data_IF_162075538718
#
_entry.id   IF_162075538718
#
_cell.length_a   1.000
_cell.length_b   1.000
_cell.length_c   1.000
_cell.angle_alpha   90.00
_cell.angle_beta   90.00
_cell.angle_gamma   90.00
#
_symmetry.space_group_name_H-M   'P 1'
#
loop_
_entity.id
_entity.type
_entity.pdbx_description
1 polymer ?
#
# COMPACT_ATOMS: atom_id res chain seq x y z
N UNK A 1 -3.38 -25.70 -30.16
CA UNK A 1 -2.88 -24.26 -31.10
C UNK A 1 -4.56 -23.52 -31.41
N UNK A 2 -4.93 -22.29 -30.64
CA UNK A 2 -5.59 -21.46 -30.95
C UNK A 2 -5.20 -19.97 -30.23
N UNK A 3 -3.96 -19.71 -31.00
CA UNK A 3 -3.71 -18.17 -30.89
C UNK A 3 -5.12 -17.31 -31.06
N UNK A 4 -5.80 -17.04 -30.33
CA UNK A 4 -6.66 -15.86 -30.41
C UNK A 4 -5.38 -14.55 -30.13
N UNK A 5 -4.54 -14.71 -31.73
CA UNK A 5 -3.57 -12.98 -31.45
C UNK A 5 -4.33 -11.83 -31.25
N UNK A 6 -4.87 -11.85 -30.56
CA UNK A 6 -5.83 -10.82 -30.26
C UNK A 6 -4.58 -9.68 -29.85
N UNK A 7 -4.47 -8.30 -30.66
CA UNK A 7 -3.81 -7.66 -30.58
C UNK A 7 -3.50 -6.39 -29.14
N UNK A 8 -2.78 -7.28 -27.82
CA UNK A 8 -2.36 -7.36 -27.08
C UNK A 8 -1.54 -5.64 -26.71
N UNK A 9 -0.93 -5.85 -27.74
CA UNK A 9 0.61 -5.50 -27.75
C UNK A 9 0.15 -3.51 -28.04
N UNK A 10 -1.11 -3.44 -28.62
CA UNK A 10 -2.20 -2.39 -28.83
C UNK A 10 -2.22 -2.08 -27.46
N UNK A 11 -3.22 -2.56 -26.83
CA UNK A 11 -3.56 -2.45 -25.43
C UNK A 11 -2.33 -2.05 -24.29
N UNK A 12 -1.09 -2.97 -24.72
CA UNK A 12 -0.06 -2.84 -23.56
C UNK A 12 0.63 -1.18 -24.03
N UNK A 13 0.97 -0.55 -25.29
CA UNK A 13 0.87 0.58 -25.85
C UNK A 13 0.16 1.54 -24.86
N UNK A 14 -1.48 1.51 -25.34
CA UNK A 14 -2.02 2.62 -25.11
C UNK A 14 -1.70 2.92 -23.31
N UNK A 15 -1.53 1.65 -22.57
CA UNK A 15 -1.44 1.97 -21.05
C UNK A 15 -0.19 2.68 -20.89
N UNK A 16 0.92 1.85 -21.96
CA UNK A 16 2.16 3.04 -21.38
C UNK A 16 2.00 4.49 -21.86
N UNK A 17 1.02 4.55 -23.17
CA UNK A 17 0.89 6.16 -23.63
C UNK A 17 0.14 6.79 -22.39
N UNK A 18 -0.71 6.23 -21.92
CA UNK A 18 -2.01 7.00 -21.25
C UNK A 18 -0.68 7.18 -19.72
N UNK A 19 -0.09 6.70 -19.09
CA UNK A 19 0.94 6.11 -18.09
C UNK A 19 2.22 7.54 -18.64
N UNK A 20 2.69 7.76 -19.33
CA UNK A 20 3.10 8.80 -19.90
C UNK A 20 2.48 10.29 -19.67
N UNK A 21 1.12 10.22 -20.18
CA UNK A 21 0.21 11.20 -20.11
C UNK A 21 -0.07 12.26 -18.96
N UNK A 22 -0.06 11.14 -17.88
CA UNK A 22 -0.65 11.48 -16.80
C UNK A 22 0.87 11.35 -15.57
N UNK A 23 2.30 11.33 -16.20
CA UNK A 23 3.30 12.11 -16.17
C UNK A 23 3.72 10.59 -14.82
N UNK A 24 3.36 9.66 -15.00
CA UNK A 24 3.91 8.72 -13.96
C UNK A 24 4.81 7.62 -14.83
N UNK A 25 5.32 8.00 -15.93
CA UNK A 25 6.01 7.21 -16.82
C UNK A 25 6.89 8.27 -17.55
N UNK A 26 7.98 7.62 -17.34
CA UNK A 26 9.20 9.06 -18.08
C UNK A 26 10.42 8.12 -18.60
N UNK A 27 10.86 6.83 -18.01
CA UNK A 27 12.05 6.20 -18.45
C UNK A 27 11.55 5.54 -19.75
N UNK A 28 11.89 5.97 -20.78
CA UNK A 28 11.81 5.08 -22.04
C UNK A 28 12.24 3.87 -22.00
N UNK A 29 12.82 3.11 -21.28
CA UNK A 29 13.34 1.73 -20.92
C UNK A 29 11.98 0.95 -19.90
N UNK A 30 11.47 1.87 -19.10
CA UNK A 30 9.83 1.86 -18.69
C UNK A 30 8.71 1.26 -19.38
N UNK A 31 8.96 2.47 -20.59
CA UNK A 31 7.84 2.25 -21.19
C UNK A 31 8.30 0.75 -22.44
N UNK A 32 9.38 1.15 -22.77
CA UNK A 32 9.54 -0.44 -23.46
C UNK A 32 9.16 -1.74 -22.51
N UNK A 33 9.46 -1.74 -21.39
CA UNK A 33 9.14 -3.33 -20.44
C UNK A 33 7.72 -3.15 -20.54
N UNK A 34 6.73 -1.89 -20.46
CA UNK A 34 5.47 -1.99 -20.03
C UNK A 34 4.89 -2.63 -21.42
N UNK A 35 5.29 -2.13 -22.80
CA UNK A 35 5.00 -2.40 -23.82
C UNK A 35 4.90 -3.90 -24.29
N UNK A 36 6.44 -4.24 -23.42
CA UNK A 36 6.48 -5.55 -24.17
C UNK A 36 6.28 -6.77 -23.33
N UNK A 37 5.80 -6.68 -22.11
CA UNK A 37 4.98 -7.90 -20.95
C UNK A 37 3.94 -7.64 -21.34
N UNK A 38 3.30 -8.95 -21.56
CA UNK A 38 1.81 -9.27 -21.75
C UNK A 38 0.95 -9.43 -20.43
N UNK A 39 0.26 -8.06 -19.70
CA UNK A 39 0.11 -8.26 -18.82
C UNK A 39 -1.47 -9.42 -18.16
N UNK A 40 -1.83 -9.46 -19.06
CA UNK A 40 -3.13 -10.40 -19.24
C UNK A 40 -2.57 -11.69 -19.20
N UNK A 41 -1.36 -12.22 -19.33
CA UNK A 41 -1.00 -13.66 -19.31
C UNK A 41 -0.41 -13.90 -17.45
N UNK A 42 0.24 -12.78 -17.01
CA UNK A 42 0.87 -12.82 -15.75
C UNK A 42 -0.97 -12.23 -14.85
N UNK A 43 -1.63 -11.81 -15.00
CA UNK A 43 -3.30 -11.37 -14.55
C UNK A 43 -4.09 -12.10 -15.19
N UNK A 44 -3.98 -13.66 -15.19
CA UNK A 44 -5.60 -14.17 -16.17
C UNK A 44 -6.56 -14.44 -15.66
N UNK A 45 -6.95 -13.86 -14.35
CA UNK A 45 -7.62 -13.74 -13.46
C UNK A 45 -8.20 -12.55 -12.72
N UNK A 46 -9.51 -11.62 -12.69
CA UNK A 46 -9.49 -10.61 -12.16
C UNK A 46 -10.94 -10.56 -11.85
N UNK A 47 -11.53 -9.98 -10.55
CA UNK A 47 -12.42 -9.75 -10.32
C UNK A 47 -13.02 -7.80 -10.34
N UNK A 48 -14.34 -8.12 -10.26
CA UNK A 48 -15.28 -6.77 -9.88
C UNK A 48 -15.46 -6.49 -8.96
N UNK A 49 -16.34 -5.49 -8.56
CA UNK A 49 -17.12 -5.37 -7.36
C UNK A 49 -18.03 -4.80 -7.55
N UNK A 50 -19.49 -5.08 -7.68
CA UNK A 50 -20.75 -4.10 -7.67
C UNK A 50 -21.05 -3.45 -6.60
N UNK A 51 -21.58 -2.45 -6.43
CA UNK A 51 -22.44 -1.60 -5.64
C UNK A 51 -23.26 -2.38 -4.62
N UNK A 52 -23.29 -3.91 -4.36
CA UNK A 52 -23.78 -3.96 -3.39
C UNK A 52 -22.97 -5.00 -2.91
N UNK A 53 -21.59 -4.91 -3.38
CA UNK A 53 -21.03 -5.60 -2.54
C UNK A 53 -20.17 -7.00 -2.95
N UNK A 54 -20.95 -7.24 -4.05
CA UNK A 54 -21.44 -8.89 -4.45
C UNK A 54 -19.97 -8.78 -5.63
N UNK A 55 -19.24 -9.41 -5.94
CA UNK A 55 -17.67 -10.01 -6.83
C UNK A 55 -18.02 -10.61 -8.31
N UNK A 56 -17.49 -10.05 -8.94
CA UNK A 56 -18.12 -11.21 -10.66
C UNK A 56 -16.49 -11.08 -11.17
N UNK A 57 -16.24 -12.28 -12.08
CA UNK A 57 -15.03 -12.14 -12.53
C UNK A 57 -15.24 -11.46 -13.73
N UNK A 58 -14.18 -10.85 -13.98
CA UNK A 58 -14.06 -10.49 -15.52
C UNK A 58 -13.72 -11.40 -16.49
N UNK A 59 -14.46 -11.38 -17.46
CA UNK A 59 -14.42 -12.25 -18.44
C UNK A 59 -12.93 -11.87 -19.64
N UNK A 60 -11.70 -12.36 -19.42
CA UNK A 60 -10.91 -11.53 -20.18
C UNK A 60 -10.77 -12.47 -21.89
N UNK A 61 -11.77 -12.94 -21.77
CA UNK A 61 -11.76 -13.76 -23.32
C UNK A 61 -12.39 -12.47 -23.81
N UNK A 62 -13.54 -11.48 -23.41
CA UNK A 62 -14.18 -10.21 -24.39
C UNK A 62 -12.56 -9.55 -24.69
N UNK A 63 -13.26 -8.25 -25.65
CA UNK A 63 -12.94 -7.20 -25.79
C UNK A 63 -12.74 -6.00 -24.40
N UNK A 64 -13.66 -5.74 -23.70
CA UNK A 64 -13.87 -5.23 -22.48
C UNK A 64 -13.32 -5.41 -21.43
N UNK A 65 -12.82 -6.99 -21.35
CA UNK A 65 -12.30 -7.73 -19.74
C UNK A 65 -10.94 -7.38 -20.80
N UNK A 66 -10.36 -7.74 -21.88
CA UNK A 66 -8.88 -7.01 -22.16
C UNK A 66 -8.66 -5.68 -22.29
N UNK A 67 -9.58 -5.04 -22.39
CA UNK A 67 -9.38 -3.28 -21.67
C UNK A 67 -9.24 -2.95 -20.66
N UNK A 68 -10.05 -4.47 -19.60
CA UNK A 68 -10.01 -3.85 -18.26
C UNK A 68 -8.62 -4.21 -17.77
N UNK A 69 -8.24 -5.06 -18.25
CA UNK A 69 -6.82 -6.14 -17.72
C UNK A 69 -5.89 -4.82 -18.07
N UNK A 70 -5.82 -4.21 -19.18
CA UNK A 70 -4.55 -3.24 -19.25
C UNK A 70 -5.13 -1.59 -18.84
N UNK A 71 -6.41 -1.62 -18.11
CA UNK A 71 -6.61 -0.54 -17.35
C UNK A 71 -5.07 -0.06 -16.14
N UNK A 72 -5.45 1.11 -16.04
CA UNK A 72 -4.88 2.11 -14.82
C UNK A 72 -5.62 2.17 -13.08
N UNK A 73 -6.15 0.62 -13.17
CA UNK A 73 -7.10 0.49 -11.91
C UNK A 73 -6.14 -0.72 -11.66
N UNK A 74 -6.72 -0.95 -10.15
CA UNK A 74 -5.94 -2.33 -9.42
C UNK A 74 -6.93 -2.81 -9.59
N UNK A 75 -6.71 -4.35 -10.15
CA UNK A 75 -7.26 -5.82 -10.26
C UNK A 75 -7.07 -6.32 -9.31
N UNK A 76 -8.50 -7.28 -8.58
CA UNK A 76 -8.54 -8.33 -7.53
C UNK A 76 -8.67 -9.41 -7.90
N UNK A 77 -7.59 -10.31 -7.37
CA UNK A 77 -7.08 -11.19 -8.00
C UNK A 77 -7.60 -12.68 -7.36
N UNK A 78 -7.24 -12.52 -6.07
CA UNK A 78 -7.97 -13.50 -5.05
C UNK A 78 -8.97 -12.79 -3.96
N UNK A 79 -10.04 -13.92 -3.83
CA UNK A 79 -10.45 -13.21 -2.49
C UNK A 79 -10.98 -14.94 -1.83
N UNK A 80 -10.71 -14.77 -0.81
CA UNK A 80 -10.84 -15.69 0.59
C UNK A 80 -12.24 -15.92 0.50
N UNK A 81 -12.44 -17.40 1.43
CA UNK A 81 -13.91 -17.64 1.45
C UNK A 81 -14.89 -16.49 2.71
N UNK A 82 -14.50 -15.99 3.07
CA UNK A 82 -15.51 -14.78 4.00
C UNK A 82 -15.37 -13.92 2.64
N UNK A 83 -14.65 -13.47 1.47
CA UNK A 83 -15.55 -12.38 0.47
C UNK A 83 -14.68 -10.92 0.69
N UNK A 84 -13.71 -11.27 1.35
CA UNK A 84 -12.24 -10.41 1.31
C UNK A 84 -11.21 -10.77 0.15
N UNK A 85 -10.47 -9.33 -0.64
CA UNK A 85 -9.68 -9.66 -1.50
C UNK A 85 -8.03 -9.90 -0.43
N UNK A 86 -7.58 -11.05 -0.89
CA UNK A 86 -6.06 -11.56 -0.39
C UNK A 86 -4.89 -11.33 -1.37
N UNK A 87 -5.39 -10.89 -2.93
CA UNK A 87 -4.84 -10.60 -3.82
C UNK A 87 -4.72 -9.91 -4.69
N UNK A 88 -3.99 -8.99 -5.05
CA UNK A 88 -4.66 -7.75 -6.27
C UNK A 88 -3.32 -7.90 -7.05
N UNK A 89 -3.54 -7.35 -8.63
CA UNK A 89 -2.41 -6.87 -8.47
C UNK A 89 -2.66 -5.78 -9.49
N UNK A 90 -1.69 -4.86 -8.82
CA UNK A 90 -1.28 -3.30 -8.58
C UNK A 90 -2.29 -1.91 -9.53
N UNK A 91 -2.81 -1.61 -9.65
CA UNK A 91 -2.87 0.05 -10.72
C UNK A 91 -1.79 0.14 -11.25
N UNK A 92 -1.64 0.08 -12.60
CA UNK A 92 0.21 0.21 -13.38
C UNK A 92 0.80 1.49 -12.95
N UNK A 93 -0.05 2.70 -12.69
CA UNK A 93 0.07 4.28 -12.66
C UNK A 93 1.06 4.13 -10.92
N UNK A 94 0.50 3.62 -9.82
CA UNK A 94 1.55 3.10 -9.14
C UNK A 94 2.30 2.46 -9.18
N UNK A 95 2.16 1.54 -9.68
CA UNK A 95 3.84 0.32 -9.82
C UNK A 95 5.02 1.18 -10.86
N UNK A 96 4.18 1.67 -11.57
CA UNK A 96 5.21 2.26 -12.20
C UNK A 96 5.85 3.79 -12.03
N UNK A 97 5.18 4.55 -10.93
CA UNK A 97 5.57 5.59 -10.28
C UNK A 97 6.59 5.22 -9.24
N UNK A 98 6.29 3.83 -8.69
CA UNK A 98 6.93 3.25 -7.31
C UNK A 98 8.83 2.74 -8.30
N UNK A 99 8.57 2.22 -9.30
CA UNK A 99 9.82 1.82 -10.20
C UNK A 99 10.61 3.34 -10.66
N UNK A 100 10.02 4.35 -11.18
CA UNK A 100 10.67 5.20 -11.93
C UNK A 100 11.36 6.13 -10.18
N UNK A 101 10.58 6.30 -8.81
CA UNK A 101 10.91 6.40 -7.96
C UNK A 101 12.40 5.88 -7.30
N UNK A 102 12.55 4.51 -7.78
CA UNK A 102 14.03 3.84 -7.16
C UNK A 102 15.14 3.85 -8.09
N UNK A 103 14.64 4.92 -9.83
CA UNK A 103 15.70 5.26 -10.55
C UNK A 103 16.44 4.18 -10.32
N UNK A 104 15.90 3.24 -11.03
CA UNK A 104 17.08 2.10 -11.79
C UNK A 104 17.95 2.08 -12.36
N UNK A 105 19.27 1.67 -12.45
CA UNK A 105 20.22 1.62 -13.39
C UNK A 105 20.49 0.37 -13.95
N UNK A 106 21.58 0.18 -15.18
CA UNK A 106 21.38 -0.89 -15.63
C UNK A 106 22.25 -1.76 -14.59
N UNK A 107 21.67 -3.14 -14.76
CA UNK A 107 22.77 -4.31 -13.71
C UNK A 107 22.09 -4.19 -12.17
N UNK A 108 21.30 -3.28 -11.89
CA UNK A 108 21.39 -3.21 -10.51
C UNK A 108 19.96 -4.58 -10.05
N UNK A 109 20.29 -4.72 -8.84
CA UNK A 109 19.94 -6.22 -8.50
C UNK A 109 18.73 -5.53 -7.43
N UNK A 110 17.49 -6.32 -7.72
CA UNK A 110 16.11 -5.56 -7.33
C UNK A 110 15.79 -6.95 -6.45
N UNK A 111 15.34 -6.51 -4.61
CA UNK A 111 14.68 -7.53 -4.29
C UNK A 111 13.24 -6.98 -4.33
N UNK A 112 11.89 -7.70 -4.39
CA UNK A 112 10.58 -7.54 -4.73
C UNK A 112 9.91 -8.03 -3.51
N UNK A 113 9.42 -7.85 -2.82
CA UNK A 113 8.37 -8.24 -1.78
C UNK A 113 6.95 -8.24 -1.89
N UNK A 114 6.59 -9.01 -2.50
CA UNK A 114 4.98 -9.60 -2.93
C UNK A 114 4.99 -9.92 -4.10
N UNK A 115 5.55 -10.80 -4.90
CA UNK A 115 5.44 -11.44 -5.98
C UNK A 115 4.27 -11.78 -6.43
N UNK A 116 2.95 -12.09 -5.70
CA UNK A 116 1.23 -11.97 -5.98
C UNK A 116 1.62 -12.55 -7.32
N UNK A 117 0.79 -11.95 -8.66
CA UNK A 117 0.77 -12.22 -9.86
C UNK A 117 2.28 -12.48 -10.80
N UNK A 118 3.15 -12.10 -10.53
CA UNK A 118 4.19 -11.96 -11.24
C UNK A 118 4.57 -10.99 -12.27
N UNK A 119 3.52 -9.96 -12.24
CA UNK A 119 3.59 -8.73 -13.24
C UNK A 119 4.36 -8.05 -13.28
N UNK A 120 5.15 -7.39 -12.17
CA UNK A 120 5.79 -6.60 -11.37
C UNK A 120 7.08 -7.17 -11.84
N UNK A 121 7.52 -8.38 -11.02
CA UNK A 121 8.98 -9.64 -11.54
C UNK A 121 8.59 -9.48 -13.21
N UNK A 122 7.94 -9.55 -13.44
CA UNK A 122 8.44 -9.61 -15.34
C UNK A 122 8.78 -8.36 -15.97
N UNK A 123 7.87 -7.00 -15.84
CA UNK A 123 8.24 -5.83 -15.94
C UNK A 123 9.98 -5.63 -15.30
N UNK A 124 10.43 -5.95 -14.04
CA UNK A 124 11.30 -6.35 -13.58
C UNK A 124 13.03 -6.77 -14.55
N UNK A 125 12.63 -7.90 -14.95
CA UNK A 125 12.48 -9.17 -15.78
C UNK A 125 13.28 -8.72 -17.35
N UNK A 126 12.23 -7.87 -17.62
CA UNK A 126 12.30 -7.17 -19.04
C UNK A 126 13.75 -6.22 -18.89
N UNK A 127 13.15 -5.06 -17.89
CA UNK A 127 14.17 -4.03 -17.57
C UNK A 127 15.60 -3.87 -17.31
N UNK A 128 15.38 -4.96 -16.41
CA UNK A 128 16.54 -5.24 -15.38
C UNK A 128 17.91 -6.30 -15.86
N UNK A 129 17.35 -7.77 -17.29
CA UNK A 129 17.56 -9.24 -16.98
C UNK A 129 17.41 -9.66 -15.76
N UNK A 130 16.67 -11.23 -16.28
CA UNK A 130 16.18 -12.05 -15.17
C UNK A 130 16.81 -12.15 -13.99
N UNK A 131 18.21 -12.67 -13.55
CA UNK A 131 19.13 -12.39 -13.31
C UNK A 131 19.54 -11.40 -12.07
N UNK A 132 19.03 -10.43 -12.39
CA UNK A 132 19.04 -9.46 -11.66
C UNK A 132 17.93 -8.96 -10.47
N UNK A 133 16.45 -10.30 -10.99
CA UNK A 133 15.87 -9.90 -10.36
C UNK A 133 15.55 -11.19 -9.46
N UNK A 134 15.20 -10.68 -8.02
CA UNK A 134 14.11 -11.54 -6.95
C UNK A 134 13.42 -11.05 -6.21
N UNK A 135 12.62 -12.02 -6.23
CA UNK A 135 10.83 -11.81 -5.88
C UNK A 135 10.38 -12.67 -4.69
N UNK A 136 9.82 -12.61 -3.77
CA UNK A 136 9.42 -13.15 -2.54
C UNK A 136 7.68 -13.40 -2.40
N UNK A 137 7.03 -13.76 -2.24
CA UNK A 137 5.77 -14.10 -1.51
C UNK A 137 5.86 -15.16 -0.41
N UNK A 138 4.94 -14.72 0.36
CA UNK A 138 4.30 -15.70 1.75
C UNK A 138 3.39 -16.79 1.17
N UNK A 139 3.02 -16.95 -0.35
CA UNK A 139 1.96 -17.60 -0.60
C UNK A 139 2.71 -18.36 -1.42
N UNK A 140 2.65 -19.81 -0.89
CA UNK A 140 3.92 -21.34 -1.97
C UNK A 140 3.04 -21.11 -3.68
N UNK A 141 1.75 -21.14 -3.48
CA UNK A 141 0.94 -21.34 -5.08
C UNK A 141 1.15 -20.04 -5.63
N UNK A 142 1.21 -18.97 -4.90
CA UNK A 142 1.28 -17.46 -5.70
C UNK A 142 2.64 -17.35 -6.35
N UNK A 143 3.62 -18.04 -5.97
CA UNK A 143 4.93 -17.86 -6.29
C UNK A 143 5.49 -18.88 -7.26
N UNK A 144 4.57 -20.34 -7.17
CA UNK A 144 4.59 -21.48 -7.66
C UNK A 144 3.72 -21.30 -9.53
N UNK A 145 2.77 -20.31 -9.91
CA UNK A 145 1.89 -19.61 -10.49
C UNK A 145 2.57 -18.88 -11.18
N UNK A 146 3.14 -17.96 -10.46
CA UNK A 146 3.88 -16.54 -11.01
C UNK A 146 4.90 -17.07 -11.63
N UNK A 147 6.14 -18.59 -11.30
CA UNK A 147 6.99 -19.19 -11.84
C UNK A 147 6.60 -19.83 -13.33
N UNK A 148 5.51 -20.34 -13.16
CA UNK A 148 5.27 -20.87 -14.49
C UNK A 148 4.71 -19.64 -15.67
N UNK A 149 4.14 -18.68 -15.25
CA UNK A 149 3.63 -17.73 -15.92
C UNK A 149 5.00 -17.13 -16.51
N UNK A 150 5.80 -16.98 -15.74
CA UNK A 150 7.24 -15.87 -16.31
C UNK A 150 7.78 -17.24 -17.16
N UNK A 151 8.17 -18.10 -17.11
CA UNK A 151 8.97 -19.32 -17.56
C UNK A 151 7.99 -19.10 -18.94
N UNK A 152 6.76 -19.00 -19.12
CA UNK A 152 5.79 -19.16 -20.08
C UNK A 152 5.96 -18.45 -21.39
N UNK A 153 6.96 -17.49 -20.81
CA UNK A 153 7.29 -16.03 -21.44
C UNK A 153 8.28 -15.71 -21.72
N UNK A 154 9.41 -16.82 -21.22
CA UNK A 154 11.01 -16.82 -21.34
C UNK A 154 11.80 -16.11 -20.26
N UNK A 155 10.93 -15.64 -19.20
CA UNK A 155 11.63 -14.96 -17.88
C UNK A 155 11.79 -16.03 -16.65
N UNK A 156 12.63 -16.37 -16.29
CA UNK A 156 13.33 -16.82 -15.13
C UNK A 156 14.26 -16.11 -13.88
N UNK A 157 13.33 -15.40 -13.34
CA UNK A 157 13.91 -14.16 -12.15
C UNK A 157 13.42 -15.42 -11.24
N UNK A 158 14.56 -15.41 -10.11
CA UNK A 158 14.90 -16.26 -8.72
C UNK A 158 13.59 -15.70 -7.76
N UNK A 159 12.51 -16.74 -7.40
CA UNK A 159 11.75 -16.47 -7.04
C UNK A 159 11.12 -17.63 -5.84
N UNK A 160 11.00 -16.86 -4.56
CA UNK A 160 10.54 -17.99 -3.24
C UNK A 160 9.48 -17.42 -2.48
N UNK A 161 8.61 -18.68 -1.98
CA UNK A 161 7.55 -19.10 -0.94
C UNK A 161 8.98 -17.93 0.75
N UNK A 162 8.51 -16.75 1.40
CA UNK A 162 9.09 -17.02 1.81
C UNK A 162 8.65 -15.45 2.65
N UNK A 163 8.60 -15.36 4.17
CA UNK A 163 7.87 -13.89 5.14
C UNK A 163 8.74 -13.08 4.41
N UNK A 164 8.05 -12.23 3.96
CA UNK A 164 8.45 -10.44 3.16
C UNK A 164 9.61 -9.92 4.33
N UNK A 165 9.11 -10.29 5.44
CA UNK A 165 9.73 -9.39 6.70
C UNK A 165 11.68 -9.59 6.77
N UNK A 166 11.43 -10.91 6.51
CA UNK A 166 12.89 -11.74 6.71
C UNK A 166 13.70 -11.29 5.36
N UNK A 167 13.01 -10.92 4.50
CA UNK A 167 13.79 -10.14 3.35
C UNK A 167 14.32 -11.80 2.74
N UNK A 168 15.38 -11.64 1.65
CA UNK A 168 16.29 -12.64 0.80
C UNK A 168 17.92 -12.63 1.32
N UNK A 169 17.98 -12.87 2.63
CA UNK A 169 19.71 -12.53 2.82
C UNK A 169 20.62 -13.67 1.98
N UNK A 170 20.16 -14.68 1.59
CA UNK A 170 21.23 -15.68 0.95
C UNK A 170 21.52 -15.00 -0.38
N UNK A 171 20.70 -13.92 -0.85
CA UNK A 171 20.59 -13.24 -2.43
C UNK A 171 21.76 -11.75 -2.17
N UNK A 172 21.66 -11.22 -1.03
CA UNK A 172 22.00 -9.83 -0.77
C UNK A 172 23.45 -9.68 -1.22
N UNK A 173 23.52 -8.62 -1.10
CA UNK A 173 23.33 -7.11 -1.24
C UNK A 173 22.32 -7.36 -2.20
N UNK A 174 21.30 -6.08 -1.88
CA UNK A 174 20.56 -5.65 -3.35
C UNK A 174 20.96 -4.56 -3.57
N UNK A 175 20.87 -3.43 -4.73
CA UNK A 175 21.00 -1.99 -5.15
C UNK A 175 19.48 -1.28 -4.95
N UNK A 176 18.52 -2.06 -4.70
CA UNK A 176 17.02 -1.45 -5.12
C UNK A 176 16.39 -2.75 -4.06
N UNK A 177 15.46 -2.10 -3.38
CA UNK A 177 14.17 -3.09 -2.45
C UNK A 177 13.03 -2.21 -2.76
N UNK A 178 12.24 -3.09 -3.42
CA UNK A 178 10.60 -2.56 -3.40
C UNK A 178 9.43 -3.71 -3.00
N UNK A 179 8.81 -2.70 -1.91
CA UNK A 179 7.50 -3.41 -0.98
C UNK A 179 6.40 -3.61 -1.91
N UNK A 180 5.67 -4.24 -2.41
CA UNK A 180 4.49 -4.38 -2.78
C UNK A 180 2.86 -4.53 -1.86
N UNK A 181 3.22 -4.61 -0.61
CA UNK A 181 2.93 -4.90 0.18
C UNK A 181 3.17 -3.51 1.34
N UNK A 182 2.06 -3.56 2.29
CA UNK A 182 2.18 -2.50 3.58
C UNK A 182 2.53 -2.87 4.83
N UNK A 183 3.79 -2.25 5.72
CA UNK A 183 4.60 -2.52 6.60
C UNK A 183 4.61 -1.50 7.75
N UNK A 184 4.00 -2.23 9.22
CA UNK A 184 3.89 -1.42 10.46
C UNK A 184 5.03 -0.55 10.06
N UNK A 185 6.55 -1.03 10.05
CA UNK A 185 7.69 -0.47 10.22
C UNK A 185 8.90 -1.53 9.28
N UNK A 186 9.65 -0.71 9.02
CA UNK A 186 10.96 -1.01 7.80
C UNK A 186 11.35 -2.25 8.66
N UNK A 187 11.54 -3.34 8.39
CA UNK A 187 12.17 -4.42 8.65
C UNK A 187 13.77 -4.18 9.11
N UNK A 188 14.51 -4.55 9.77
CA UNK A 188 16.01 -3.80 9.84
C UNK A 188 16.63 -4.83 8.97
N UNK A 189 16.00 -6.14 8.90
CA UNK A 189 16.39 -7.25 8.11
C UNK A 189 16.36 -6.42 6.30
N UNK A 190 15.85 -5.74 6.00
CA UNK A 190 16.03 -5.04 4.35
C UNK A 190 17.37 -4.18 4.87
N UNK A 191 17.15 -3.07 5.48
CA UNK A 191 18.30 -2.44 5.32
C UNK A 191 19.49 -2.81 5.98
N UNK A 192 19.58 -3.97 6.52
CA UNK A 192 21.07 -4.83 6.50
C UNK A 192 21.32 -5.54 4.89
N UNK A 193 19.90 -6.25 3.85
CA UNK A 193 20.38 -6.07 3.36
C UNK A 193 20.31 -5.50 1.70
N UNK A 194 20.12 -4.61 2.08
CA UNK A 194 20.68 -2.89 0.96
C UNK A 194 22.48 -2.98 0.71
N UNK A 195 22.46 -2.70 -0.46
CA UNK A 195 23.85 -2.29 -0.96
C UNK A 195 24.09 -0.96 0.01
N UNK A 196 25.55 -0.62 -0.34
CA UNK A 196 25.91 0.61 0.46
C UNK A 196 24.85 1.51 -0.54
N UNK A 197 24.45 2.91 -0.26
CA UNK A 197 23.99 3.93 -1.11
C UNK A 197 22.46 3.13 -2.00
N UNK A 198 22.07 1.79 -1.89
CA UNK A 198 20.70 1.21 -2.02
C UNK A 198 19.77 1.76 -1.62
N UNK A 199 18.67 1.60 -2.06
CA UNK A 199 17.46 2.34 -2.01
C UNK A 199 16.36 1.29 -2.00
N UNK A 200 15.55 1.71 -0.87
CA UNK A 200 14.06 1.25 -0.61
C UNK A 200 13.15 1.99 -0.48
N UNK A 201 11.97 1.00 -1.47
CA UNK A 201 10.75 1.82 -1.13
C UNK A 201 9.99 1.15 -0.92
N UNK A 202 8.59 1.45 -0.24
CA UNK A 202 7.77 0.44 0.87
C UNK A 202 7.01 1.75 1.10
N UNK A 203 5.77 0.92 1.47
CA UNK A 203 4.49 1.56 1.91
C UNK A 203 4.29 1.37 3.50
N UNK A 204 4.89 2.28 4.26
CA UNK A 204 4.75 2.45 5.53
C UNK A 204 3.27 3.09 6.31
N UNK A 205 2.92 2.17 6.88
CA UNK A 205 1.39 2.20 7.84
C UNK A 205 1.55 1.93 9.07
N UNK A 206 2.27 3.29 9.84
CA UNK A 206 2.40 3.34 11.40
C UNK A 206 1.34 2.80 11.95
N UNK A 207 0.07 3.15 11.79
CA UNK A 207 -1.12 2.80 12.39
C UNK A 207 -2.24 2.86 11.87
N UNK A 208 -3.35 1.94 12.41
CA UNK A 208 -4.74 2.14 11.57
C UNK A 208 -4.80 2.56 10.36
N UNK A 209 -3.87 1.71 9.14
CA UNK A 209 -3.42 2.17 7.83
C UNK A 209 -3.26 3.81 7.62
N UNK A 210 -2.83 4.19 8.30
CA UNK A 210 -2.27 5.68 8.63
C UNK A 210 -1.07 5.36 8.02
N UNK A 211 -0.70 6.05 6.57
CA UNK A 211 0.73 5.45 5.86
C UNK A 211 0.95 6.56 4.50
N UNK A 212 1.94 6.11 3.94
CA UNK A 212 2.28 6.78 2.43
C UNK A 212 3.31 6.15 1.97
N UNK A 213 4.00 5.62 1.03
CA UNK A 213 5.10 5.48 0.59
C UNK A 213 6.56 6.21 0.86
N UNK A 214 7.44 5.19 1.58
CA UNK A 214 8.74 5.97 1.82
C UNK A 214 9.75 5.84 1.06
N UNK A 215 10.68 6.48 0.23
CA UNK A 215 11.68 6.32 -0.16
C UNK A 215 13.15 6.81 0.58
N UNK A 216 13.24 5.39 1.04
CA UNK A 216 14.91 5.57 1.77
C UNK A 216 15.84 5.22 0.62
N UNK A 217 16.95 5.70 1.34
CA UNK A 217 18.83 5.60 0.63
C UNK A 217 19.63 5.12 2.27
N UNK A 218 20.41 3.96 1.95
CA UNK A 218 21.49 3.38 2.72
C UNK A 218 22.34 4.36 3.22
N UNK A 219 22.64 4.78 4.17
CA UNK A 219 23.85 5.40 4.69
C UNK A 219 24.96 5.09 5.43
N UNK A 220 25.86 4.36 5.43
CA UNK A 220 26.14 3.78 6.80
C UNK A 220 25.10 2.23 7.11
N UNK A 221 24.88 2.39 8.62
CA UNK A 221 23.96 1.51 8.92
C UNK A 221 22.57 1.99 8.96
N UNK A 222 22.24 3.33 8.23
CA UNK A 222 20.80 4.43 8.93
C UNK A 222 20.48 3.76 7.08
N UNK A 223 18.74 4.13 7.70
CA UNK A 223 18.24 4.48 6.62
C UNK A 223 18.00 5.99 6.66
N UNK A 224 17.85 6.43 5.17
CA UNK A 224 17.35 8.24 5.33
C UNK A 224 16.31 8.56 3.95
N UNK A 225 15.38 9.01 3.89
CA UNK A 225 14.81 9.75 3.03
C UNK A 225 13.29 10.50 3.17
N UNK A 226 12.28 10.15 2.57
CA UNK A 226 11.02 11.16 2.48
C UNK A 226 9.71 10.39 2.15
N UNK A 227 8.41 10.38 2.79
CA UNK A 227 7.44 9.87 2.25
C UNK A 227 7.53 11.24 0.81
N UNK A 228 6.67 9.87 -0.07
CA UNK A 228 6.35 10.85 -1.75
C UNK A 228 4.83 11.39 -1.20
N UNK A 229 5.01 12.67 -2.32
CA UNK A 229 3.86 13.54 -2.20
C UNK A 229 2.45 12.95 -2.49
N UNK A 230 2.36 11.90 -3.79
CA UNK A 230 1.27 11.38 -4.19
C UNK A 230 0.64 10.05 -3.34
N UNK A 231 -0.29 10.05 -2.01
CA UNK A 231 -0.33 8.97 -1.59
C UNK A 231 -0.75 7.96 -2.35
N UNK A 232 -0.59 6.96 -1.39
CA UNK A 232 -0.60 5.19 -1.83
C UNK A 232 -1.00 4.23 -0.72
N UNK A 233 -1.72 3.65 -1.05
CA UNK A 233 -1.97 1.97 0.16
C UNK A 233 -1.78 0.97 -0.40
N UNK A 234 -1.54 -0.31 -0.19
CA UNK A 234 -1.46 -1.12 -0.17
C UNK A 234 -1.81 -2.54 0.58
N UNK A 235 -2.30 -3.62 0.66
CA UNK A 235 -2.72 -4.71 1.32
C UNK A 235 -1.37 -5.24 2.63
N UNK A 236 -1.83 -4.87 3.45
CA UNK A 236 -0.98 -5.22 4.44
C UNK A 236 -0.20 -6.60 4.11
N UNK A 237 1.35 -6.65 4.30
CA UNK A 237 2.47 -7.64 4.79
C UNK A 237 1.17 -8.98 5.69
N UNK A 238 1.32 -10.08 4.85
CA UNK A 238 0.54 -11.28 5.40
C UNK A 238 2.02 -12.02 6.05
N UNK A 239 1.77 -12.53 7.29
CA UNK A 239 2.74 -14.00 7.65
C UNK A 239 1.72 -15.01 7.95
N UNK A 240 2.77 -15.93 7.57
CA UNK A 240 2.65 -17.60 7.44
C UNK A 240 1.55 -17.93 8.46
N UNK A 241 1.13 -17.28 9.82
CA UNK A 241 0.42 -17.79 10.35
C UNK A 241 -0.63 -16.77 10.87
N UNK A 242 -1.12 -15.57 9.81
CA UNK A 242 -2.19 -14.71 10.04
C UNK A 242 -3.72 -15.91 9.76
N UNK A 243 -4.06 -16.06 10.89
CA UNK A 243 -5.16 -16.84 11.10
C UNK A 243 -6.61 -15.95 10.47
N UNK A 244 -6.23 -15.07 9.79
CA UNK A 244 -7.61 -14.06 9.53
C UNK A 244 -8.75 -13.93 10.50
N UNK A 245 -8.30 -14.16 11.78
CA UNK A 245 -9.62 -13.54 12.85
C UNK A 245 -9.98 -11.79 12.89
N UNK A 246 -10.84 -12.21 12.68
CA UNK A 246 -11.61 -10.67 12.63
C UNK A 246 -11.51 -10.19 13.50
N UNK A 247 -10.85 -8.82 14.21
CA UNK A 247 -11.06 -8.73 15.43
C UNK A 247 -12.29 -8.70 16.04
N UNK A 248 -12.56 -8.98 17.30
CA UNK A 248 -13.13 -9.43 18.27
C UNK A 248 -14.41 -8.54 18.32
N UNK A 249 -15.40 -8.51 17.91
CA UNK A 249 -16.65 -7.01 18.07
C UNK A 249 -16.59 -6.51 19.57
N UNK A 250 -16.19 -5.34 20.01
CA UNK A 250 -15.71 -4.98 21.21
C UNK A 250 -17.58 -3.93 21.74
N UNK A 251 -18.11 -4.39 22.70
CA UNK A 251 -19.27 -3.79 22.95
C UNK A 251 -19.01 -2.38 23.48
N UNK A 252 -19.89 -1.59 23.19
CA UNK A 252 -19.86 -0.11 22.96
C UNK A 252 -20.19 0.55 24.93
N UNK A 253 -19.62 1.30 25.42
CA UNK A 253 -19.79 1.93 26.79
C UNK A 253 -20.91 2.58 26.64
N UNK A 254 -22.22 2.10 27.47
CA UNK A 254 -23.50 3.36 27.48
C UNK A 254 -23.46 4.31 27.80
N UNK A 255 -22.84 4.78 28.54
CA UNK A 255 -22.77 6.08 28.67
C UNK A 255 -22.23 6.90 27.79
N UNK A 256 -23.15 7.65 27.29
CA UNK A 256 -22.49 8.97 25.89
C UNK A 256 -22.34 10.18 26.40
N UNK A 257 -21.05 10.48 26.30
CA UNK A 257 -21.35 12.48 25.68
C UNK A 257 -21.35 12.87 24.32
N UNK A 258 -22.17 14.32 24.80
CA UNK A 258 -22.29 14.93 23.19
C UNK A 258 -21.40 15.77 23.00
N UNK A 259 -20.59 16.69 22.32
CA UNK A 259 -20.24 17.79 22.39
C UNK A 259 -19.72 18.10 20.86
N UNK A 260 -19.88 19.58 20.36
CA UNK A 260 -19.62 20.42 18.85
C UNK A 260 -17.77 19.87 18.30
N UNK A 261 -17.82 19.37 17.09
CA UNK A 261 -16.10 19.60 17.06
C UNK A 261 -16.04 20.25 15.64
N UNK A 262 -15.04 21.33 15.31
CA UNK A 262 -14.01 21.65 14.01
C UNK A 262 -13.61 20.90 13.53
N UNK A 263 -13.38 19.93 14.04
CA UNK A 263 -12.49 18.82 13.52
C UNK A 263 -13.25 18.79 12.27
N UNK A 264 -12.45 17.96 10.91
CA UNK A 264 -12.86 17.34 9.56
C UNK A 264 -13.16 15.66 10.38
N UNK A 265 -14.55 15.39 9.87
CA UNK A 265 -14.65 13.93 10.72
C UNK A 265 -14.13 12.52 10.28
N UNK A 266 -13.34 12.78 9.12
CA UNK A 266 -12.69 11.99 8.28
C UNK A 266 -11.46 11.83 8.14
N UNK A 267 -9.80 12.34 9.17
CA UNK A 267 -9.23 12.20 8.94
C UNK A 267 -8.38 11.40 7.99
N UNK A 268 -8.75 10.18 8.13
CA UNK A 268 -7.66 8.93 7.25
C UNK A 268 -8.19 8.85 5.87
N UNK A 269 -9.15 10.42 5.48
CA UNK A 269 -9.67 10.46 3.65
C UNK A 269 -9.31 11.43 3.22
N UNK A 270 -9.53 12.57 4.66
CA UNK A 270 -8.99 13.93 4.03
C UNK A 270 -8.34 14.72 4.43
N UNK A 271 -7.46 14.17 5.68
CA UNK A 271 -5.63 14.79 5.95
C UNK A 271 -4.77 13.55 6.42
N UNK A 272 -4.57 13.04 5.57
CA UNK A 272 -3.88 11.50 6.39
C UNK A 272 -2.81 11.80 6.80
N UNK A 273 -2.08 13.32 6.90
CA UNK A 273 -0.61 13.08 7.81
C UNK A 273 -1.31 13.14 9.41
N UNK A 274 -2.46 13.68 9.62
CA UNK A 274 -3.43 14.36 10.77
C UNK A 274 -3.55 12.74 11.11
N UNK A 275 -3.57 11.78 10.22
CA UNK A 275 -4.15 10.19 10.76
C UNK A 275 -2.68 9.60 11.42
N UNK A 276 -1.63 10.00 10.79
CA UNK A 276 -0.54 9.41 11.01
C UNK A 276 -0.30 10.08 12.50
N UNK A 277 -0.22 11.35 12.91
CA UNK A 277 -0.23 12.08 14.02
C UNK A 277 -0.89 11.52 15.27
N UNK A 278 -2.11 11.25 15.00
CA UNK A 278 -3.62 10.52 15.83
C UNK A 278 -2.88 9.27 16.14
N UNK A 279 -2.60 8.30 15.28
CA UNK A 279 -2.30 7.03 15.56
C UNK A 279 -1.44 6.73 16.16
N UNK A 280 -1.03 6.94 17.43
CA UNK A 280 0.17 6.93 18.37
C UNK A 280 -0.47 7.60 19.72
N UNK A 281 -1.53 8.65 19.73
CA UNK A 281 -2.61 8.85 20.35
C UNK A 281 -3.08 7.65 20.79
N UNK A 282 -3.74 6.85 19.93
CA UNK A 282 -5.02 6.39 19.95
C UNK A 282 -4.61 4.89 20.65
N UNK A 283 -5.27 4.22 21.74
CA UNK A 283 -5.16 2.95 21.86
C UNK A 283 -4.63 1.69 21.30
N UNK A 284 -3.60 1.02 21.26
CA UNK A 284 -3.95 -0.28 20.66
C UNK A 284 -4.54 -1.24 20.33
N UNK A 285 -5.29 -1.77 19.41
CA UNK A 285 -6.22 -2.35 18.51
C UNK A 285 -7.44 -1.16 18.04
N UNK A 286 -7.36 -0.21 17.94
CA UNK A 286 -8.36 1.32 17.71
C UNK A 286 -8.76 0.31 15.97
N UNK A 287 -9.72 0.81 15.89
CA UNK A 287 -10.33 0.63 14.65
C UNK A 287 -11.42 1.69 14.27
N UNK A 288 -11.26 1.68 12.73
CA UNK A 288 -12.33 2.96 11.89
C UNK A 288 -13.36 2.19 11.48
N UNK A 289 -14.06 3.34 11.14
CA UNK A 289 -14.87 2.82 9.87
C UNK A 289 -16.39 3.78 9.96
N UNK A 290 -17.56 3.06 9.02
CA UNK A 290 -18.16 4.49 9.13
C UNK A 290 -19.66 3.09 9.42
N UNK A 291 -20.87 4.35 9.96
CA UNK A 291 -22.09 4.14 10.12
C UNK A 291 -22.61 3.80 8.72
N UNK A 292 -23.21 3.38 8.08
CA UNK A 292 -23.83 3.11 6.67
C UNK A 292 -25.40 3.18 7.11
N UNK A 293 -26.61 4.09 6.34
CA UNK A 293 -27.32 4.21 6.19
C UNK A 293 -28.36 2.55 5.33
N UNK A 294 -29.15 2.17 6.65
CA UNK A 294 -29.62 0.51 6.07
C UNK A 294 -30.11 0.64 5.04
N UNK A 295 -30.91 1.99 4.68
CA UNK A 295 -31.78 1.40 3.14
C UNK A 295 -30.45 1.74 2.22
N UNK A 296 -30.20 3.02 1.92
CA UNK A 296 -29.28 3.79 1.18
C UNK A 296 -28.00 3.20 1.08
N UNK A 297 -27.17 2.56 2.29
CA UNK A 297 -25.94 2.63 2.73
C UNK A 297 -24.49 3.66 2.24
N UNK A 298 -25.24 4.35 2.50
CA UNK A 298 -24.75 5.77 2.19
C UNK A 298 -23.61 6.14 3.84
N UNK A 299 -22.53 6.94 3.80
CA UNK A 299 -21.85 6.75 5.45
C UNK A 299 -22.83 8.21 6.56
N UNK A 300 -23.05 7.63 6.90
CA UNK A 300 -23.96 8.22 8.29
C UNK A 300 -23.49 9.44 9.32
N UNK A 301 -22.28 7.98 9.74
CA UNK A 301 -21.52 8.88 10.68
C UNK A 301 -19.77 8.05 10.84
N UNK A 302 -18.82 9.15 10.55
CA UNK A 302 -17.59 8.36 11.11
C UNK A 302 -17.37 7.86 12.50
N UNK A 303 -16.77 6.60 12.65
CA UNK A 303 -16.42 5.87 13.63
C UNK A 303 -15.19 5.62 13.80
N UNK A 304 -15.19 5.27 15.82
CA UNK A 304 -13.92 4.64 15.96
C UNK A 304 -14.11 3.86 17.07
N UNK A 305 -13.57 2.93 17.32
CA UNK A 305 -13.85 1.83 18.43
C UNK A 305 -12.61 0.85 18.89
N UNK A 306 -12.17 1.44 20.14
CA UNK A 306 -10.96 0.59 20.96
C UNK A 306 -11.04 -0.53 21.66
N UNK A 307 -9.94 -1.45 21.90
CA UNK A 307 -9.89 -2.48 22.63
C UNK A 307 -10.56 -2.61 24.20
N UNK A 308 -10.41 -1.14 24.42
CA UNK A 308 -11.34 -0.62 25.96
C UNK A 308 -12.72 -0.36 26.35
N UNK A 309 -13.26 -0.88 25.14
CA UNK A 309 -15.08 -0.30 24.78
C UNK A 309 -15.06 1.30 24.30
N UNK A 310 -14.00 2.00 24.70
CA UNK A 310 -14.39 3.27 23.78
C UNK A 310 -14.67 3.41 22.48
N UNK A 311 -15.33 4.20 22.14
CA UNK A 311 -15.67 4.46 21.17
C UNK A 311 -15.91 5.79 20.58
N UNK A 312 -16.20 6.10 19.60
CA UNK A 312 -16.47 7.76 19.07
C UNK A 312 -17.73 7.85 17.67
N UNK A 313 -18.77 8.82 17.42
CA UNK A 313 -19.01 8.64 16.41
C UNK A 313 -19.38 10.14 15.95
N UNK A 314 -18.83 10.82 14.57
CA UNK A 314 -19.17 11.97 14.48
C UNK A 314 -19.98 12.14 13.11
N UNK A 315 -21.06 12.94 13.05
CA UNK A 315 -22.11 12.66 12.55
C UNK A 315 -21.88 13.49 10.64
N UNK A 316 -22.08 12.73 9.82
CA UNK A 316 -21.65 12.91 8.35
C UNK A 316 -22.91 13.48 7.64
N UNK A 317 -24.01 13.25 8.52
CA UNK A 317 -25.68 14.09 8.06
C UNK A 317 -25.71 15.86 7.73
N UNK A 318 -25.19 16.81 8.79
CA UNK A 318 -24.92 17.55 8.90
C UNK A 318 -23.61 17.71 9.13
N UNK A 319 -23.57 19.72 7.46
CA UNK A 319 -22.32 19.75 7.38
C UNK A 319 -21.67 20.89 8.29
N UNK A 320 -22.32 21.64 9.24
CA UNK A 320 -22.15 22.09 10.62
C UNK A 320 -23.36 22.74 11.16
N UNK A 321 -23.43 22.80 12.40
CA UNK A 321 -22.55 22.23 13.38
C UNK A 321 -22.07 20.67 13.43
N UNK A 322 -20.75 19.84 13.68
CA UNK A 322 -20.45 18.96 13.56
C UNK A 322 -20.69 18.03 14.83
N UNK A 323 -21.49 17.49 15.20
CA UNK A 323 -21.51 16.95 16.58
C UNK A 323 -20.63 15.42 16.41
N UNK A 324 -20.09 15.03 17.74
CA UNK A 324 -19.38 13.75 18.05
C UNK A 324 -20.47 13.71 19.45
N UNK A 325 -20.65 12.22 18.99
CA UNK A 325 -21.21 11.24 20.20
C UNK A 325 -19.73 10.29 20.91
N UNK A 326 -19.68 9.57 22.15
CA UNK A 326 -18.24 9.37 22.15
C UNK A 326 -18.81 8.70 23.36
N UNK A 327 -18.52 7.16 23.68
CA UNK A 327 -18.39 6.83 24.92
C UNK A 327 -17.22 5.97 25.24
N UNK A 328 -16.91 5.63 26.95
CA UNK A 328 -16.26 4.60 27.12
C UNK A 328 -14.73 5.64 28.27
N UNK A 329 -13.88 4.75 28.54
CA UNK A 329 -13.06 5.11 29.28
C UNK A 329 -11.59 5.99 29.09
N UNK A 330 -11.64 5.94 27.43
CA UNK A 330 -10.87 7.02 26.52
C UNK A 330 -11.52 7.53 25.86
N UNK A 331 -11.02 9.35 25.84
CA UNK A 331 -11.71 10.21 24.27
C UNK A 331 -10.77 10.00 23.36
N UNK A 332 -11.09 8.89 22.44
CA UNK A 332 -10.76 8.87 21.01
C UNK A 332 -11.11 10.14 20.20
N UNK A 333 -12.13 10.60 20.56
CA UNK A 333 -11.77 11.73 19.52
C UNK A 333 -11.07 13.37 19.95
N UNK A 334 -10.64 13.48 21.38
CA UNK A 334 -9.75 14.12 21.41
C UNK A 334 -8.17 14.03 21.03
N UNK A 335 -8.12 12.49 20.87
CA UNK A 335 -6.69 11.89 20.21
C UNK A 335 -6.20 13.22 18.50
N UNK A 336 -8.12 12.61 18.18
CA UNK A 336 -7.49 13.37 16.64
C UNK A 336 -8.01 14.54 16.83
N UNK A 337 -8.39 15.61 17.60
CA UNK A 337 -8.15 16.79 17.59
C UNK A 337 -7.21 17.43 17.96
N UNK A 338 -6.29 16.91 18.90
CA UNK A 338 -5.28 17.10 19.63
C UNK A 338 -3.75 17.05 17.89
N UNK A 339 -4.34 16.32 17.21
CA UNK A 339 -3.26 15.58 15.89
C UNK A 339 -3.79 16.75 14.73
N UNK A 340 -4.73 17.51 14.88
CA UNK A 340 -5.16 18.44 13.81
C UNK A 340 -4.71 19.56 14.59
N UNK A 341 -4.25 19.89 16.39
CA UNK A 341 -4.07 21.41 16.60
C UNK A 341 -2.48 20.99 16.20
N UNK A 342 -1.85 20.37 16.30
CA UNK A 342 -0.33 19.82 15.72
C UNK A 342 -0.25 19.72 14.99
N UNK A 343 -1.00 19.39 13.47
CA UNK A 343 -0.81 19.69 12.36
C UNK A 343 -0.81 21.09 12.18
N UNK A 344 -2.26 22.02 12.26
CA UNK A 344 -2.49 22.81 11.92
C UNK A 344 -0.62 24.24 12.56
N UNK A 345 -0.48 24.00 13.65
CA UNK A 345 0.48 24.75 14.61
C UNK A 345 1.95 24.03 13.83
N UNK A 346 2.08 23.03 12.34
CA UNK A 346 3.39 22.89 12.09
C UNK A 346 3.16 23.16 10.53
N UNK A 347 1.99 24.42 10.32
CA UNK A 347 1.55 25.18 9.05
C UNK A 347 1.28 23.80 8.07
N UNK A 348 0.47 22.95 8.33
CA UNK A 348 -0.26 21.67 7.45
C UNK A 348 0.82 21.24 6.44
N UNK A 349 2.12 20.62 7.05
CA UNK A 349 2.39 19.65 6.17
C UNK A 349 2.26 19.21 5.42
N UNK A 350 2.09 18.97 4.44
CA UNK A 350 2.36 17.90 3.38
C UNK A 350 3.21 16.60 3.62
N UNK A 351 2.67 15.53 3.42
CA UNK A 351 3.45 14.12 3.26
C UNK A 351 4.74 14.20 2.89
N UNK A 352 5.60 15.13 1.30
CA UNK A 352 6.20 15.41 1.46
C UNK A 352 7.73 16.05 2.12
N UNK A 353 6.81 16.64 3.39
CA UNK A 353 7.82 17.36 3.78
C UNK A 353 8.26 16.37 5.46
N UNK A 354 7.52 15.19 5.41
CA UNK A 354 8.08 14.70 6.33
C UNK A 354 8.93 13.73 5.64
N UNK A 355 10.40 13.42 6.75
CA UNK A 355 11.63 12.52 6.50
C UNK A 355 11.36 11.85 7.68
N UNK A 356 11.99 10.24 7.28
CA UNK A 356 11.71 8.99 8.37
C UNK A 356 13.97 9.19 8.19
N UNK A 357 14.07 8.53 9.17
CA UNK A 357 15.49 7.52 9.62
C UNK A 357 14.93 6.53 10.58
N UNK A 358 15.65 5.59 9.58
CA UNK A 358 15.68 4.27 10.57
C UNK A 358 17.14 4.06 11.08
N UNK A 359 16.99 4.03 12.16
CA UNK A 359 19.09 3.61 12.75
C UNK A 359 18.27 2.24 13.51
N UNK A 360 20.30 1.69 13.61
CA UNK A 360 20.13 0.28 13.56
C UNK A 360 19.70 -0.45 14.94
N UNK A 361 19.38 0.31 16.08
CA UNK A 361 19.00 -0.47 16.71
C UNK A 361 16.93 -0.81 16.25
N UNK A 362 16.73 -0.41 15.07
CA UNK A 362 15.26 -0.26 15.20
C UNK A 362 14.29 0.31 14.95
N UNK A 363 15.05 1.62 15.82
CA UNK A 363 14.11 3.10 16.16
C UNK A 363 13.76 4.09 14.62
N UNK A 364 12.76 4.43 14.56
CA UNK A 364 12.04 5.16 13.38
C UNK A 364 11.96 6.54 13.57
N UNK A 365 12.48 7.35 13.22
CA UNK A 365 12.33 8.48 13.60
C UNK A 365 11.81 9.61 12.17
N UNK A 366 10.58 10.15 12.62
CA UNK A 366 9.62 11.21 11.44
C UNK A 366 10.41 12.58 11.90
N UNK A 367 10.77 12.91 11.09
CA UNK A 367 11.03 15.15 11.20
C UNK A 367 10.97 15.69 10.03
N UNK A 368 10.73 16.70 10.16
CA UNK A 368 10.63 18.11 9.24
C UNK A 368 11.53 18.78 9.26
N UNK A 369 11.80 19.14 7.63
CA UNK A 369 13.27 19.72 7.80
C UNK A 369 13.31 21.13 7.73
N UNK A 370 12.33 21.80 7.36
CA UNK A 370 12.03 23.04 7.62
C UNK A 370 11.27 23.12 9.80
N UNK A 371 11.39 22.17 10.66
CA UNK A 371 11.00 22.56 11.37
C UNK A 371 12.19 21.41 12.39
N UNK A 372 13.01 21.95 12.68
CA UNK A 372 14.45 21.22 13.28
C UNK A 372 14.29 20.86 15.01
N UNK A 373 13.14 21.32 15.84
CA UNK A 373 12.78 20.69 17.38
C UNK A 373 11.45 19.74 16.72
N UNK A 374 10.88 19.75 15.91
CA UNK A 374 10.07 19.06 15.88
C UNK A 374 9.98 17.51 15.14
N UNK A 375 9.90 16.00 16.04
CA UNK A 375 10.56 14.68 16.03
C UNK A 375 9.19 13.55 16.64
N UNK A 376 8.71 12.54 15.99
CA UNK A 376 7.66 11.64 16.15
C UNK A 376 8.56 10.37 15.71
N UNK A 377 9.10 9.75 17.24
CA UNK A 377 9.66 8.53 17.39
C UNK A 377 8.25 7.34 17.14
N UNK A 378 8.26 6.49 16.43
CA UNK A 378 7.37 5.37 16.08
C UNK A 378 7.86 4.12 17.36
N UNK A 379 6.53 3.67 17.45
CA UNK A 379 6.76 2.47 18.65
C UNK A 379 7.19 1.18 17.73
#
# INVERSE_FOLDING_TARGET
>A
MTTTNTDWTAHAKRLADQLAESGDLTDPAWRAAISAVPRHLLVPRAYTQAHDGSWSEIDLSTPEGMQRVYSTTTLVTAIDGRGHPVSSSTKPDLMVRMLELLCFHYGDRVLEIGTGTGYNAGLLSQRLGEDNVFSIDVDPELVTLARQRLGGLGFLPRLAARDGVGGWPEHGPYDKIIATCSVPRIPQAWADQLAPDGRLLADLKIGLDAGNLVLLTKHGNRLKGSFTARWASFMPARHARDDGQAPARVERAEQERKFATTAPPEPWNTHREVWMLASPLLPPGTTYGYRLDPGTRTPTAATLTASDGSWCAVDLSKKRPRVVTEGGPTPLWESVERAYEQWYGLGEPPWAKFHLEVRPNGDHEITIADRPGWRLFLP
#
